data_IF_304963456349
#
_entry.id   IF_304963456349
#
_cell.length_a   1.000
_cell.length_b   1.000
_cell.length_c   1.000
_cell.angle_alpha   90.00
_cell.angle_beta   90.00
_cell.angle_gamma   90.00
#
_symmetry.space_group_name_H-M   'P 1'
#
loop_
_entity.id
_entity.type
_entity.pdbx_description
1 polymer ?
#
# COMPACT_ATOMS: atom_id res chain seq x y z
N UNK A 1 59.68 7.15 8.61
CA UNK A 1 58.98 7.20 8.90
C UNK A 1 58.08 7.68 8.71
N UNK A 2 57.22 7.06 7.38
CA UNK A 2 56.16 7.31 6.95
C UNK A 2 54.74 7.27 7.43
N UNK A 3 54.25 8.40 7.14
CA UNK A 3 52.81 8.20 7.70
C UNK A 3 51.52 8.95 6.62
N UNK A 4 50.62 8.14 6.68
CA UNK A 4 49.08 8.58 6.05
C UNK A 4 49.16 7.60 4.59
N UNK A 5 48.04 7.03 3.52
CA UNK A 5 46.70 6.70 4.52
C UNK A 5 45.86 5.91 3.49
N UNK A 6 44.95 5.27 3.45
CA UNK A 6 44.14 4.42 3.13
C UNK A 6 42.92 3.94 4.00
N UNK A 7 41.29 4.07 3.80
CA UNK A 7 40.46 3.68 3.20
C UNK A 7 40.04 2.08 3.12
N UNK A 8 38.74 2.03 3.30
CA UNK A 8 38.37 0.68 2.55
C UNK A 8 37.81 -0.43 3.58
N UNK A 9 36.29 -0.07 4.05
CA UNK A 9 35.03 -0.91 3.22
C UNK A 9 34.62 -1.75 3.28
N UNK A 10 33.31 -2.03 3.86
CA UNK A 10 32.71 -3.35 3.59
C UNK A 10 32.81 -4.26 4.76
N UNK A 11 31.82 -4.98 5.45
CA UNK A 11 30.06 -5.16 4.97
C UNK A 11 29.67 -5.83 6.47
N UNK A 12 27.90 -6.25 6.42
CA UNK A 12 27.72 -7.08 7.24
C UNK A 12 27.20 -6.93 8.51
N UNK A 13 26.15 -7.13 8.99
CA UNK A 13 26.33 -7.26 10.14
C UNK A 13 24.82 -7.06 10.80
N UNK A 14 23.25 -7.57 9.71
CA UNK A 14 22.26 -7.56 10.83
C UNK A 14 22.37 -7.79 12.24
N UNK A 15 21.51 -7.60 13.02
CA UNK A 15 20.54 -8.20 14.06
C UNK A 15 19.87 -6.50 14.54
N UNK A 16 18.21 -6.68 14.10
CA UNK A 16 17.18 -6.65 14.38
C UNK A 16 17.58 -6.66 16.22
N UNK A 17 16.59 -6.63 16.92
CA UNK A 17 16.34 -6.19 18.49
C UNK A 17 17.15 -5.77 19.27
N UNK A 18 16.78 -4.51 19.46
CA UNK A 18 16.53 -3.71 20.89
C UNK A 18 14.80 -3.60 21.00
N UNK A 19 14.75 -4.47 21.49
CA UNK A 19 12.79 -4.50 22.62
C UNK A 19 14.06 -3.83 23.89
N UNK A 20 13.94 -3.33 24.25
CA UNK A 20 14.29 -2.56 25.45
C UNK A 20 13.35 -3.12 26.80
N UNK A 21 13.75 -4.95 27.08
CA UNK A 21 13.37 -5.08 28.30
C UNK A 21 13.74 -4.15 29.32
N UNK A 22 12.74 -3.05 30.01
CA UNK A 22 13.30 -2.63 31.49
C UNK A 22 12.42 -3.55 32.18
N UNK A 23 13.19 -4.62 32.42
CA UNK A 23 12.91 -5.17 34.26
C UNK A 23 12.77 -3.98 35.14
N UNK A 24 11.86 -4.06 36.09
CA UNK A 24 11.65 -3.19 37.23
C UNK A 24 12.27 -3.81 38.10
N UNK A 25 13.36 -3.29 38.14
CA UNK A 25 14.58 -3.64 39.53
C UNK A 25 13.80 -2.56 40.62
N UNK A 26 12.48 -3.48 41.44
CA UNK A 26 12.15 -2.81 42.52
C UNK A 26 12.95 -3.04 43.77
N UNK A 27 13.62 -2.63 44.58
CA UNK A 27 14.47 -2.70 45.93
C UNK A 27 13.07 -3.35 46.61
N UNK A 28 13.20 -4.48 47.52
CA UNK A 28 12.24 -4.76 48.61
C UNK A 28 11.90 -3.91 49.65
N UNK A 29 11.00 -3.29 50.20
CA UNK A 29 10.96 -2.41 51.34
C UNK A 29 11.20 -3.20 52.67
N UNK A 30 12.07 -3.10 53.51
CA UNK A 30 12.30 -3.57 54.67
C UNK A 30 11.22 -2.96 55.70
N UNK A 31 10.15 -3.53 55.82
CA UNK A 31 9.39 -3.35 57.55
C UNK A 31 8.02 -3.31 56.75
N UNK A 32 7.19 -4.95 57.04
CA UNK A 32 6.37 -5.63 57.04
C UNK A 32 5.81 -5.54 58.25
N UNK A 33 4.30 -4.67 59.06
CA UNK A 33 3.65 -4.95 60.01
C UNK A 33 3.13 -6.09 59.59
N UNK A 34 2.94 -6.94 61.15
CA UNK A 34 2.39 -8.13 60.75
C UNK A 34 1.06 -8.27 60.22
N UNK A 35 0.74 -9.85 59.74
CA UNK A 35 -0.52 -10.32 59.01
C UNK A 35 -1.47 -10.01 60.26
N UNK A 36 -2.36 -9.06 60.45
CA UNK A 36 -3.29 -8.82 61.19
C UNK A 36 -4.48 -8.03 59.77
N UNK A 37 -5.77 -9.48 59.58
CA UNK A 37 -6.22 -9.02 58.08
C UNK A 37 -6.55 -7.62 57.61
N UNK A 38 -5.79 -7.34 56.31
CA UNK A 38 -6.09 -5.99 56.23
C UNK A 38 -6.80 -6.40 55.22
N UNK A 39 -8.42 -6.02 55.27
CA UNK A 39 -9.88 -5.88 55.11
C UNK A 39 -9.66 -5.51 53.39
N UNK A 40 -9.76 -5.87 51.86
CA UNK A 40 -10.01 -5.72 51.28
C UNK A 40 -10.27 -3.87 51.02
N UNK A 41 -11.27 -3.52 51.39
CA UNK A 41 -12.09 -2.46 51.88
C UNK A 41 -11.30 -1.43 52.20
N UNK A 42 -9.93 -1.53 52.54
CA UNK A 42 -8.80 -0.40 53.31
C UNK A 42 -7.48 -0.74 52.22
N UNK A 43 -7.55 -1.27 51.14
CA UNK A 43 -6.34 -1.27 50.13
C UNK A 43 -6.60 -0.10 49.08
N UNK A 44 -5.55 0.21 49.06
CA UNK A 44 -5.42 1.56 47.82
C UNK A 44 -6.07 1.26 46.31
N UNK A 45 -6.37 0.14 46.07
CA UNK A 45 -7.18 -0.61 44.85
C UNK A 45 -8.46 -0.25 45.54
N UNK A 46 -8.91 -0.09 46.49
CA UNK A 46 -10.46 -0.59 47.00
C UNK A 46 -11.58 1.05 46.67
N UNK A 47 -12.01 1.05 45.28
CA UNK A 47 -12.73 1.96 45.05
C UNK A 47 -14.11 1.89 45.42
N UNK A 48 -14.12 1.72 46.47
CA UNK A 48 -15.91 1.26 47.59
C UNK A 48 -16.41 2.67 47.80
N UNK A 49 -17.41 3.19 47.11
CA UNK A 49 -17.92 4.41 46.96
C UNK A 49 -18.53 4.68 48.85
N UNK A 50 -17.01 4.91 49.68
CA UNK A 50 -17.30 5.63 50.86
C UNK A 50 -17.57 7.08 50.73
N UNK A 51 -18.04 7.73 50.42
CA UNK A 51 -18.68 9.36 50.59
C UNK A 51 -18.58 10.18 51.63
N UNK A 52 -17.16 10.43 51.49
CA UNK A 52 -16.47 11.91 52.35
C UNK A 52 -14.71 12.31 51.73
N UNK A 53 -13.99 11.61 50.97
CA UNK A 53 -13.21 12.11 50.06
C UNK A 53 -13.57 11.76 48.36
N UNK A 54 -14.14 12.19 48.41
CA UNK A 54 -14.71 12.10 46.50
C UNK A 54 -13.99 13.44 46.01
N UNK A 55 -12.46 13.29 46.16
CA UNK A 55 -12.25 14.23 44.66
C UNK A 55 -13.17 14.04 43.83
N UNK A 56 -14.00 15.51 43.37
CA UNK A 56 -14.93 15.80 42.16
C UNK A 56 -14.31 15.11 41.15
N UNK A 57 -15.58 14.41 40.45
CA UNK A 57 -15.42 13.65 39.67
C UNK A 57 -14.61 14.17 38.38
N UNK A 58 -14.54 15.57 38.38
CA UNK A 58 -14.54 16.61 37.66
C UNK A 58 -12.19 16.64 37.39
N UNK A 59 -11.60 15.51 37.92
CA UNK A 59 -10.41 15.10 38.41
C UNK A 59 -9.84 13.79 37.78
N UNK A 60 -10.97 13.24 37.12
CA UNK A 60 -10.36 11.78 36.27
C UNK A 60 -9.83 12.77 35.38
N UNK A 61 -8.35 12.59 35.15
CA UNK A 61 -7.75 13.37 34.07
C UNK A 61 -8.57 12.29 33.09
N UNK A 62 -8.98 12.72 32.19
CA UNK A 62 -9.95 12.30 30.81
C UNK A 62 -9.61 11.24 30.18
N UNK A 63 -9.77 9.85 30.20
CA UNK A 63 -9.48 8.83 29.60
C UNK A 63 -10.15 9.04 28.13
N UNK A 64 -10.85 10.12 27.90
CA UNK A 64 -11.16 10.12 26.98
C UNK A 64 -10.53 11.09 25.38
N UNK A 65 -9.35 12.02 26.14
CA UNK A 65 -8.50 13.09 25.34
C UNK A 65 -7.30 12.36 24.04
N UNK A 66 -7.41 10.97 24.50
CA UNK A 66 -5.93 10.62 23.81
C UNK A 66 -5.63 10.88 22.20
N UNK A 67 -7.16 10.40 21.89
CA UNK A 67 -7.22 11.11 20.03
C UNK A 67 -7.29 12.25 19.50
N UNK A 68 -7.49 12.79 20.88
CA UNK A 68 -7.72 14.34 20.44
C UNK A 68 -6.22 15.38 20.51
N UNK A 69 -5.33 14.71 21.17
CA UNK A 69 -4.10 15.64 21.40
C UNK A 69 -3.12 15.98 20.25
N UNK A 70 -2.98 16.82 20.09
CA UNK A 70 -2.17 16.89 18.93
C UNK A 70 -0.71 16.07 17.90
N UNK A 71 -0.22 15.73 18.99
CA UNK A 71 0.63 15.07 18.98
C UNK A 71 0.40 13.16 18.53
N UNK A 72 -1.32 13.25 18.66
CA UNK A 72 -1.54 11.94 18.17
C UNK A 72 -2.35 12.45 16.44
N UNK A 73 -2.94 13.28 16.12
CA UNK A 73 -3.08 13.98 14.96
C UNK A 73 -1.96 13.92 14.13
N UNK A 74 -0.41 14.42 14.34
CA UNK A 74 0.51 14.26 13.63
C UNK A 74 0.84 13.10 13.26
N UNK A 75 0.95 12.10 14.70
CA UNK A 75 1.75 10.49 14.21
C UNK A 75 0.51 10.15 13.47
N UNK A 76 -0.96 10.11 13.75
CA UNK A 76 -1.52 9.86 12.44
C UNK A 76 -1.69 10.26 11.75
N UNK A 77 -1.08 11.39 11.00
CA UNK A 77 -1.10 12.16 9.38
C UNK A 77 0.37 11.43 8.95
N UNK A 78 1.32 11.31 9.69
CA UNK A 78 2.95 10.83 9.03
C UNK A 78 2.55 9.12 9.00
N UNK A 79 1.78 8.65 9.60
CA UNK A 79 1.54 6.94 9.76
C UNK A 79 0.84 7.19 8.61
N UNK A 80 0.04 7.79 7.99
CA UNK A 80 -1.25 7.62 6.86
C UNK A 80 -0.36 8.37 5.73
N UNK A 81 0.84 9.31 5.85
CA UNK A 81 1.61 9.75 4.63
C UNK A 81 2.30 9.04 4.52
N UNK A 82 2.88 7.93 5.08
CA UNK A 82 3.97 7.29 4.75
C UNK A 82 3.51 5.87 4.17
N UNK A 83 2.10 4.88 4.74
CA UNK A 83 1.13 4.28 3.76
C UNK A 83 1.08 4.89 2.12
N UNK A 84 0.52 5.84 2.21
CA UNK A 84 0.54 6.18 0.81
C UNK A 84 1.99 6.46 0.00
N UNK A 85 3.03 7.02 0.59
CA UNK A 85 3.62 6.94 0.34
C UNK A 85 4.68 5.58 -0.31
N UNK A 86 4.60 4.76 0.60
CA UNK A 86 4.71 3.56 0.04
C UNK A 86 4.13 2.09 -0.72
N UNK A 87 2.68 2.70 -0.85
CA UNK A 87 2.22 2.60 -2.29
C UNK A 87 2.61 3.02 -3.30
N UNK A 88 2.81 4.27 -3.60
CA UNK A 88 3.01 5.30 -4.21
C UNK A 88 4.36 4.79 -4.68
N UNK A 89 5.47 4.41 -3.48
CA UNK A 89 6.70 3.90 -4.34
C UNK A 89 6.58 2.52 -4.65
N UNK A 90 5.84 1.52 -4.28
CA UNK A 90 5.60 0.38 -4.92
C UNK A 90 4.90 0.50 -6.31
N UNK A 91 4.03 1.26 -6.89
CA UNK A 91 3.28 1.53 -7.93
C UNK A 91 4.28 2.41 -8.93
N UNK A 92 5.08 3.15 -8.57
CA UNK A 92 5.82 4.23 -9.81
C UNK A 92 7.24 3.81 -9.63
N UNK A 93 7.74 2.83 -8.40
CA UNK A 93 9.05 2.38 -8.49
C UNK A 93 9.76 1.10 -8.81
N UNK A 94 9.41 0.45 -7.92
CA UNK A 94 8.96 -1.44 -7.57
C UNK A 94 8.39 -2.11 -8.18
N UNK A 95 7.13 -2.02 -9.10
CA UNK A 95 6.52 -2.48 -9.51
C UNK A 95 7.02 -2.47 -10.58
N UNK A 96 7.61 -2.82 -11.87
CA UNK A 96 8.46 -2.77 -12.51
C UNK A 96 7.75 -1.67 -13.72
N UNK A 97 8.66 -0.69 -14.45
CA UNK A 97 8.08 0.52 -14.90
C UNK A 97 7.65 -0.60 -16.94
N UNK A 98 6.33 -0.28 -16.58
CA UNK A 98 6.25 -0.65 -17.91
C UNK A 98 5.64 -1.62 -18.69
N UNK A 99 4.62 -2.68 -18.27
CA UNK A 99 4.07 -3.95 -19.14
C UNK A 99 2.94 -2.98 -19.19
N UNK A 100 2.10 -2.60 -18.30
CA UNK A 100 0.90 -1.75 -19.41
C UNK A 100 1.32 -0.03 -19.84
N UNK A 101 2.22 0.52 -19.29
CA UNK A 101 2.90 1.46 -20.26
C UNK A 101 3.35 0.98 -21.75
N UNK A 102 3.80 -0.05 -21.63
CA UNK A 102 4.64 -0.54 -23.23
C UNK A 102 3.02 -1.32 -24.14
N UNK A 103 2.37 -1.69 -23.45
CA UNK A 103 0.93 -1.74 -24.21
C UNK A 103 0.50 -0.78 -24.46
N UNK A 104 0.21 0.18 -23.43
CA UNK A 104 -0.36 1.40 -23.83
C UNK A 104 0.00 2.65 -24.89
N UNK A 105 1.74 2.35 -24.94
CA UNK A 105 2.72 3.03 -25.77
C UNK A 105 2.73 2.25 -27.24
N UNK A 106 1.97 0.92 -27.28
CA UNK A 106 2.19 0.18 -28.76
C UNK A 106 0.95 0.67 -29.67
N UNK A 107 1.16 1.01 -30.61
CA UNK A 107 0.49 1.38 -31.79
C UNK A 107 -0.59 1.22 -32.15
N UNK A 108 -1.85 1.87 -32.25
CA UNK A 108 -3.24 1.71 -32.35
C UNK A 108 -3.77 0.40 -33.16
N UNK A 109 -3.02 0.13 -34.35
CA UNK A 109 -3.25 -0.88 -35.32
C UNK A 109 -2.42 -2.19 -34.24
N UNK A 110 -2.24 -2.51 -33.53
CA UNK A 110 -1.87 -3.22 -32.76
C UNK A 110 -2.81 -4.01 -32.20
N UNK A 111 -3.21 -3.02 -30.89
CA UNK A 111 -4.45 -3.50 -30.07
C UNK A 111 -5.29 -3.54 -30.23
N UNK A 112 -6.38 -2.25 -30.99
CA UNK A 112 -7.42 -2.44 -31.41
C UNK A 112 -7.99 -3.69 -32.74
N UNK A 113 -7.05 -3.93 -33.19
CA UNK A 113 -7.73 -4.86 -34.23
C UNK A 113 -7.51 -6.28 -33.70
N UNK A 114 -6.87 -6.73 -33.26
CA UNK A 114 -6.72 -8.16 -32.18
C UNK A 114 -7.80 -8.25 -31.47
N UNK A 115 -8.37 -7.55 -30.70
CA UNK A 115 -9.37 -7.42 -29.79
C UNK A 115 -10.46 -7.35 -30.59
N UNK A 116 -10.27 -6.74 -31.33
CA UNK A 116 -12.04 -6.90 -32.13
C UNK A 116 -11.96 -8.15 -33.11
N UNK A 117 -10.88 -9.00 -33.56
CA UNK A 117 -10.63 -10.01 -34.21
C UNK A 117 -11.00 -11.39 -33.60
N UNK A 118 -10.77 -11.13 -31.65
CA UNK A 118 -10.82 -12.12 -30.94
C UNK A 118 -12.20 -12.39 -30.29
N UNK A 119 -13.14 -11.18 -30.55
CA UNK A 119 -14.22 -10.66 -30.43
C UNK A 119 -15.26 -11.87 -31.89
N UNK A 120 -15.10 -11.18 -32.52
CA UNK A 120 -15.25 -11.60 -34.18
C UNK A 120 -15.42 -13.25 -33.89
N UNK A 121 -14.06 -13.36 -34.09
CA UNK A 121 -13.90 -15.08 -33.98
C UNK A 121 -14.97 -15.73 -33.32
N UNK A 122 -14.69 -15.46 -31.50
CA UNK A 122 -15.61 -15.83 -30.64
C UNK A 122 -17.20 -16.25 -30.97
N UNK A 123 -17.83 -14.89 -31.78
CA UNK A 123 -19.02 -14.78 -31.89
C UNK A 123 -18.78 -16.00 -33.55
N UNK A 124 -18.70 -16.38 -34.51
CA UNK A 124 -18.37 -17.18 -35.35
C UNK A 124 -18.36 -18.31 -34.59
N UNK A 125 -17.38 -18.62 -34.09
CA UNK A 125 -17.49 -20.10 -33.09
C UNK A 125 -19.12 -20.52 -32.32
N UNK A 126 -19.24 -18.96 -31.30
CA UNK A 126 -20.51 -19.61 -31.33
C UNK A 126 -21.60 -19.80 -31.77
N UNK A 127 -21.96 -19.08 -32.95
CA UNK A 127 -22.73 -18.96 -34.22
C UNK A 127 -22.80 -20.20 -35.03
N UNK A 128 -21.35 -20.72 -35.30
CA UNK A 128 -21.59 -22.19 -35.69
C UNK A 128 -21.70 -23.08 -34.94
N UNK A 129 -21.56 -23.23 -33.20
CA UNK A 129 -22.43 -23.91 -32.67
C UNK A 129 -23.91 -23.88 -32.72
N UNK A 130 -24.44 -22.59 -33.02
CA UNK A 130 -25.63 -22.64 -32.83
C UNK A 130 -26.51 -22.95 -34.40
N UNK A 131 -25.60 -23.67 -34.93
CA UNK A 131 -25.97 -23.37 -36.73
C UNK A 131 -26.50 -22.65 -37.66
N UNK A 132 -26.09 -21.16 -36.74
CA UNK A 132 -26.40 -19.57 -37.32
C UNK A 132 -25.56 -19.56 -38.61
N UNK A 133 -25.96 -18.76 -39.99
CA UNK A 133 -25.14 -18.06 -40.64
C UNK A 133 -24.02 -17.35 -40.14
N UNK A 134 -22.80 -17.45 -40.78
CA UNK A 134 -21.76 -16.74 -40.15
C UNK A 134 -21.36 -15.94 -41.35
N UNK A 135 -21.90 -15.79 -42.37
CA UNK A 135 -21.77 -14.73 -43.68
C UNK A 135 -21.17 -13.56 -43.14
N UNK A 136 -22.84 -12.77 -42.20
CA UNK A 136 -22.19 -11.63 -42.28
C UNK A 136 -20.77 -11.06 -41.56
N UNK A 137 -20.45 -12.13 -40.27
CA UNK A 137 -19.17 -11.60 -39.24
C UNK A 137 -18.08 -12.39 -39.86
N UNK A 138 -18.20 -12.98 -41.13
CA UNK A 138 -16.86 -13.27 -41.80
C UNK A 138 -16.90 -12.12 -43.28
N UNK A 139 -17.29 -11.32 -43.13
CA UNK A 139 -17.96 -9.62 -44.11
C UNK A 139 -17.10 -9.01 -43.26
N UNK A 140 -17.47 -8.89 -42.05
CA UNK A 140 -17.18 -8.23 -40.90
C UNK A 140 -15.58 -7.82 -40.75
N UNK A 141 -15.08 -9.43 -40.52
CA UNK A 141 -13.74 -9.84 -40.08
C UNK A 141 -12.63 -9.19 -41.51
N UNK A 142 -13.41 -9.50 -43.01
CA UNK A 142 -12.53 -8.88 -43.88
C UNK A 142 -12.69 -7.00 -44.25
N UNK A 143 -13.34 -6.69 -43.33
CA UNK A 143 -13.51 -5.53 -43.24
C UNK A 143 -12.70 -4.81 -42.19
N UNK A 144 -12.28 -5.40 -41.08
CA UNK A 144 -10.91 -4.90 -40.46
C UNK A 144 -9.61 -5.35 -40.69
N UNK A 145 -9.42 -5.66 -41.99
CA UNK A 145 -8.06 -5.89 -42.45
C UNK A 145 -7.84 -4.66 -43.47
N UNK A 146 -9.15 -4.24 -43.91
CA UNK A 146 -9.01 -2.91 -44.80
C UNK A 146 -8.72 -1.90 -43.24
N UNK A 147 -9.23 -1.88 -42.60
CA UNK A 147 -8.88 -0.73 -41.41
C UNK A 147 -7.62 -0.88 -40.82
N UNK A 148 -7.24 -2.31 -40.67
CA UNK A 148 -5.90 -2.36 -40.28
C UNK A 148 -4.71 -1.26 -41.19
N UNK A 149 -4.98 -1.43 -42.61
CA UNK A 149 -4.02 -1.10 -43.67
C UNK A 149 -3.94 0.23 -43.67
N UNK A 150 -5.15 0.92 -43.36
CA UNK A 150 -5.26 2.52 -43.26
C UNK A 150 -4.55 2.78 -42.35
N UNK A 151 -5.07 2.31 -40.88
CA UNK A 151 -4.57 2.78 -39.45
C UNK A 151 -2.99 2.84 -39.80
N UNK A 152 -2.14 1.36 -40.50
CA UNK A 152 -1.05 1.46 -40.28
C UNK A 152 -0.39 2.78 -41.88
N UNK A 153 -0.63 3.13 -42.74
CA UNK A 153 -0.71 4.04 -43.33
C UNK A 153 -0.25 5.14 -42.93
N UNK A 154 -1.78 5.94 -42.11
CA UNK A 154 -1.77 7.05 -41.64
C UNK A 154 -0.96 6.88 -40.32
N UNK A 155 -0.24 6.38 -39.60
CA UNK A 155 0.70 6.47 -38.87
C UNK A 155 2.01 6.60 -39.37
N UNK A 156 2.43 5.91 -40.46
CA UNK A 156 3.34 5.85 -41.15
C UNK A 156 3.77 7.17 -41.45
N UNK A 157 2.21 8.16 -41.90
CA UNK A 157 2.99 9.21 -43.06
C UNK A 157 2.74 10.13 -41.23
N UNK A 158 2.24 10.29 -40.10
CA UNK A 158 2.36 10.96 -39.10
C UNK A 158 3.94 10.75 -38.40
N UNK A 159 4.44 9.73 -38.57
CA UNK A 159 5.89 9.29 -38.10
C UNK A 159 6.59 10.24 -38.93
N UNK A 160 6.95 10.24 -40.02
CA UNK A 160 7.56 11.05 -40.91
C UNK A 160 7.67 12.48 -40.98
N UNK A 161 6.17 12.74 -40.68
CA UNK A 161 5.79 14.26 -40.46
C UNK A 161 6.57 15.07 -39.29
N UNK A 162 6.83 14.07 -38.26
CA UNK A 162 6.79 14.36 -36.59
C UNK A 162 8.50 14.49 -36.91
N UNK A 163 9.49 13.91 -37.56
CA UNK A 163 10.87 13.86 -38.03
C UNK A 163 11.47 14.67 -38.99
N UNK A 164 10.63 15.81 -39.62
CA UNK A 164 11.12 16.06 -40.81
C UNK A 164 11.32 17.59 -40.19
N UNK A 165 11.77 17.95 -38.52
CA UNK A 165 12.32 19.17 -38.16
C UNK A 165 13.36 19.25 -37.59
#
# INVERSE_FOLDING_TARGET
>A
MIRQPAVGCSVLGNRLQRICVRCFATKPPENRPSLSESKFSESKAFRGGRAKDATPLSRIPDLGDYYDTINYRRKKNISLLVSVMAFMIYFFILREENDLDETINQPPWVMVPRLERDVIRRKIARARLAGENTTDLEKELASLDKKEERLKEQWRLQGEQRTSW
#
